data_IF_889373947109
#
_entry.id   IF_889373947109
#
_cell.length_a   1.000
_cell.length_b   1.000
_cell.length_c   1.000
_cell.angle_alpha   90.00
_cell.angle_beta   90.00
_cell.angle_gamma   90.00
#
_symmetry.space_group_name_H-M   'P 1'
#
loop_
_entity.id
_entity.type
_entity.pdbx_description
1 polymer ?
#
# COMPACT_ATOMS: atom_id res chain seq x y z
N UNK A 1 30.67 50.98 39.63
CA UNK A 1 29.69 51.28 38.22
C UNK A 1 28.75 49.89 38.19
N UNK A 2 28.08 49.70 38.48
CA UNK A 2 27.36 48.50 38.10
C UNK A 2 26.39 48.64 36.84
N UNK A 3 26.54 47.42 35.37
CA UNK A 3 25.82 48.01 34.55
C UNK A 3 24.43 47.06 34.69
N UNK A 4 23.40 47.60 34.43
CA UNK A 4 21.95 47.09 34.23
C UNK A 4 22.23 46.21 32.85
N UNK A 5 21.56 44.86 33.82
CA UNK A 5 21.23 43.53 32.58
C UNK A 5 19.62 43.97 31.85
N UNK A 6 19.51 43.50 30.73
CA UNK A 6 18.52 43.96 29.93
C UNK A 6 17.72 42.30 30.30
N UNK A 7 16.27 42.10 30.03
CA UNK A 7 15.42 41.06 30.03
C UNK A 7 15.00 41.24 28.25
N UNK A 8 15.55 39.79 28.29
CA UNK A 8 14.71 39.84 26.46
C UNK A 8 13.34 39.00 26.83
N UNK A 9 12.17 39.74 26.06
CA UNK A 9 10.97 39.70 25.89
C UNK A 9 10.70 38.26 25.55
N UNK A 10 10.40 37.35 26.05
CA UNK A 10 10.07 35.36 25.35
C UNK A 10 8.51 35.59 24.74
N UNK A 11 8.61 35.66 23.40
CA UNK A 11 6.88 36.24 22.85
C UNK A 11 6.54 34.40 22.77
N UNK A 12 5.04 34.82 23.21
CA UNK A 12 4.17 33.28 23.53
C UNK A 12 4.13 32.63 21.86
N UNK A 13 4.12 33.27 20.82
CA UNK A 13 4.10 32.95 20.11
C UNK A 13 4.90 31.79 19.22
N UNK A 14 5.75 31.93 19.37
CA UNK A 14 7.06 30.93 19.01
C UNK A 14 7.31 29.75 19.99
N UNK A 15 6.25 29.43 20.96
CA UNK A 15 5.64 28.42 22.31
C UNK A 15 4.67 27.67 21.11
N UNK A 16 3.51 28.11 20.54
CA UNK A 16 2.72 27.28 19.46
C UNK A 16 2.91 26.36 18.66
N UNK A 17 4.32 26.79 17.99
CA UNK A 17 4.63 26.66 17.03
C UNK A 17 5.56 24.85 17.42
N UNK A 18 6.17 25.58 18.35
CA UNK A 18 7.06 23.71 19.23
C UNK A 18 6.26 22.70 19.38
N UNK A 19 4.68 23.03 19.47
CA UNK A 19 3.91 22.07 19.61
C UNK A 19 3.60 21.25 19.02
N UNK A 20 3.49 21.38 17.45
CA UNK A 20 3.11 21.26 16.35
C UNK A 20 4.06 20.16 15.49
N UNK A 21 5.49 20.08 15.82
CA UNK A 21 6.26 19.89 15.49
C UNK A 21 6.92 17.82 15.74
N UNK A 22 6.29 17.74 16.84
CA UNK A 22 6.63 16.31 17.10
C UNK A 22 4.90 15.96 16.38
N UNK A 23 4.16 16.58 16.61
CA UNK A 23 2.27 16.21 15.91
C UNK A 23 2.66 15.36 14.31
N UNK A 24 3.34 16.65 13.76
CA UNK A 24 3.99 15.45 12.55
C UNK A 24 4.71 14.74 11.98
N UNK A 25 5.59 14.65 13.30
CA UNK A 25 6.33 13.48 13.21
C UNK A 25 6.19 12.38 13.39
N UNK A 26 4.99 11.83 14.40
CA UNK A 26 3.85 10.75 14.67
C UNK A 26 3.37 10.36 13.56
N UNK A 27 2.89 10.73 12.60
CA UNK A 27 1.95 10.24 11.47
C UNK A 27 2.87 10.05 10.36
N UNK A 28 4.05 10.23 10.45
CA UNK A 28 4.96 9.82 9.65
C UNK A 28 5.44 8.46 9.58
N UNK A 29 5.24 7.56 10.37
CA UNK A 29 5.31 6.42 11.29
C UNK A 29 4.01 5.29 10.68
N UNK A 30 2.81 5.71 10.26
CA UNK A 30 1.60 5.65 10.49
C UNK A 30 1.90 5.18 8.66
N UNK A 31 2.39 5.81 8.21
CA UNK A 31 2.41 5.52 6.49
C UNK A 31 3.22 4.30 6.50
N UNK A 32 3.89 3.85 7.23
CA UNK A 32 5.11 2.64 6.84
C UNK A 32 4.10 0.98 6.83
N UNK A 33 3.00 1.26 7.63
CA UNK A 33 2.16 -0.20 8.43
C UNK A 33 0.90 -0.07 7.68
N UNK A 34 0.32 0.91 6.30
CA UNK A 34 -0.86 0.78 4.91
C UNK A 34 0.49 0.60 4.19
N UNK A 35 0.44 -0.92 3.89
CA UNK A 35 0.67 -1.19 2.72
C UNK A 35 -0.31 -2.38 2.55
N UNK A 36 -1.71 -2.21 2.69
CA UNK A 36 -2.63 -2.75 2.12
C UNK A 36 -2.93 -1.98 0.85
N UNK A 37 -1.76 -2.23 -0.40
CA UNK A 37 -2.08 -2.28 -1.76
C UNK A 37 -3.55 -2.72 -1.86
N UNK A 38 -4.45 -1.67 -2.16
CA UNK A 38 -5.78 -2.30 -3.06
C UNK A 38 -5.84 -1.90 -4.47
N UNK A 39 -5.24 -3.44 -4.83
CA UNK A 39 -5.58 -3.44 -6.61
C UNK A 39 -6.28 -2.96 -6.82
N UNK A 40 -6.12 -2.03 -8.06
CA UNK A 40 -6.65 -0.59 -8.04
C UNK A 40 -8.13 -1.44 -8.90
N UNK A 41 -8.54 -0.40 -9.69
CA UNK A 41 -10.05 0.14 -10.27
C UNK A 41 -10.78 -1.16 -11.22
N UNK A 42 -9.78 -1.93 -11.41
CA UNK A 42 -10.85 -3.23 -12.58
C UNK A 42 -10.40 -4.52 -11.59
N UNK A 43 -11.58 -4.89 -10.87
CA UNK A 43 -11.38 -6.41 -10.03
C UNK A 43 -10.55 -6.23 -8.59
N UNK A 44 -11.85 -5.84 -7.70
CA UNK A 44 -11.54 -5.98 -6.33
C UNK A 44 -11.45 -7.50 -6.35
N UNK A 45 -9.83 -7.69 -5.52
CA UNK A 45 -9.42 -8.77 -4.76
C UNK A 45 -8.44 -7.92 -3.71
N UNK A 46 -9.37 -7.70 -2.26
CA UNK A 46 -8.73 -7.08 -1.27
C UNK A 46 -7.97 -7.93 -0.93
N UNK A 47 -6.79 -8.49 -1.13
CA UNK A 47 -5.71 -9.47 -0.51
C UNK A 47 -5.50 -9.33 1.00
N UNK A 48 -6.43 -9.54 2.08
CA UNK A 48 -6.83 -8.95 3.12
C UNK A 48 -5.24 -9.35 4.17
N UNK A 49 -4.77 -7.82 4.74
CA UNK A 49 -3.60 -7.90 4.86
C UNK A 49 -2.49 -9.04 5.65
N UNK A 50 -2.14 -9.51 5.44
CA UNK A 50 -0.96 -10.58 5.52
C UNK A 50 -0.40 -10.45 7.26
N UNK A 51 -0.30 -9.34 7.84
CA UNK A 51 0.02 -8.70 8.69
C UNK A 51 -0.80 -9.28 9.95
N UNK A 52 0.21 -10.27 10.64
CA UNK A 52 -0.01 -11.39 12.09
C UNK A 52 -0.47 -12.52 11.71
N UNK A 53 -0.62 -12.94 10.73
CA UNK A 53 0.04 -14.34 10.42
C UNK A 53 1.16 -15.14 10.92
N UNK A 54 0.94 -16.30 11.72
CA UNK A 54 2.12 -17.46 11.99
C UNK A 54 2.89 -17.92 10.43
N UNK A 55 3.86 -18.59 10.47
CA UNK A 55 3.98 -19.14 9.31
C UNK A 55 3.49 -20.80 9.33
N UNK A 56 2.83 -21.26 10.15
CA UNK A 56 2.14 -22.37 10.19
C UNK A 56 0.79 -22.00 9.90
N UNK A 57 0.10 -20.95 9.96
CA UNK A 57 -0.85 -20.18 9.52
C UNK A 57 -1.02 -20.29 7.98
N UNK A 58 0.21 -19.63 7.75
CA UNK A 58 0.42 -19.41 6.29
C UNK A 58 0.46 -20.80 5.16
N UNK A 59 1.22 -21.56 5.96
CA UNK A 59 1.05 -23.16 5.76
C UNK A 59 -0.17 -23.98 5.08
N UNK A 60 -0.38 -23.65 6.54
CA UNK A 60 -2.22 -24.77 6.31
C UNK A 60 -2.99 -24.06 5.34
N UNK A 61 -3.08 -22.61 5.45
CA UNK A 61 -3.77 -21.73 4.19
C UNK A 61 -3.38 -22.12 3.05
N UNK A 62 -1.87 -22.29 2.37
CA UNK A 62 -1.82 -23.10 0.84
C UNK A 62 -2.39 -24.17 0.93
N UNK A 63 -1.88 -25.07 1.91
CA UNK A 63 -2.61 -26.29 2.12
C UNK A 63 -4.26 -26.53 1.73
N UNK A 64 -5.08 -25.66 2.43
CA UNK A 64 -6.38 -25.41 1.96
C UNK A 64 -6.56 -25.17 0.58
N UNK A 65 -6.43 -23.98 0.74
CA UNK A 65 -6.18 -23.43 -1.07
C UNK A 65 -5.65 -24.13 -2.19
N UNK A 66 -5.00 -25.06 -1.98
CA UNK A 66 -4.13 -25.83 -3.00
C UNK A 66 -5.34 -27.29 -2.97
N UNK A 67 -5.98 -28.02 -2.22
CA UNK A 67 -6.82 -28.61 -2.38
C UNK A 67 -8.14 -28.04 -2.93
N UNK A 68 -8.45 -26.83 -2.76
CA UNK A 68 -9.94 -26.21 -3.36
C UNK A 68 -9.23 -26.06 -4.91
N UNK A 69 -8.03 -25.38 -5.18
CA UNK A 69 -7.53 -25.09 -6.88
C UNK A 69 -7.24 -26.95 -7.32
N UNK A 70 -7.44 -27.56 -7.22
CA UNK A 70 -7.10 -29.13 -7.39
C UNK A 70 -8.62 -29.41 -7.77
N UNK A 71 -9.31 -29.39 -7.34
CA UNK A 71 -10.82 -29.56 -7.33
C UNK A 71 -11.51 -28.71 -8.54
N UNK A 72 -11.49 -27.41 -7.97
CA UNK A 72 -12.02 -26.39 -8.81
C UNK A 72 -11.02 -25.32 -9.50
N UNK A 73 -10.08 -25.84 -10.69
CA UNK A 73 -8.57 -24.82 -10.93
C UNK A 73 -8.83 -23.58 -11.69
N UNK A 74 -10.52 -23.59 -12.25
CA UNK A 74 -11.11 -22.31 -12.62
C UNK A 74 -11.69 -21.23 -12.14
N UNK A 75 -11.92 -21.66 -11.02
CA UNK A 75 -12.55 -20.34 -9.95
C UNK A 75 -11.87 -19.37 -9.92
N UNK A 76 -12.16 -18.04 -9.79
CA UNK A 76 -11.41 -16.64 -9.95
C UNK A 76 -10.66 -16.40 -8.70
N UNK A 77 -12.14 -16.84 -7.67
CA UNK A 77 -11.81 -16.59 -6.14
C UNK A 77 -10.75 -17.59 -5.74
N UNK A 78 -10.62 -18.66 -5.75
CA UNK A 78 -9.57 -19.62 -5.63
C UNK A 78 -8.27 -19.49 -6.07
N UNK A 79 -8.43 -18.96 -7.53
CA UNK A 79 -6.66 -18.57 -7.91
C UNK A 79 -6.19 -17.66 -7.22
N UNK A 80 -6.81 -16.49 -6.51
CA UNK A 80 -6.17 -15.56 -6.43
C UNK A 80 -6.03 -15.84 -4.57
N UNK A 81 -6.87 -16.33 -3.88
CA UNK A 81 -6.20 -16.62 -2.38
C UNK A 81 -5.37 -17.56 -2.55
N UNK A 82 -5.23 -18.53 -3.94
CA UNK A 82 -4.35 -19.25 -3.59
C UNK A 82 -3.01 -18.77 -3.99
N UNK A 83 -2.64 -18.01 -4.99
CA UNK A 83 -1.90 -17.15 -5.31
C UNK A 83 -1.23 -16.44 -3.93
N UNK A 84 -2.02 -16.03 -3.17
CA UNK A 84 -1.94 -14.63 -2.17
C UNK A 84 -1.12 -15.87 -0.98
N UNK A 85 -1.75 -17.23 -0.58
CA UNK A 85 -1.04 -17.87 0.47
C UNK A 85 0.14 -18.48 -0.48
N UNK A 86 0.54 -18.78 -1.55
CA UNK A 86 1.99 -19.15 -1.84
C UNK A 86 2.75 -17.77 -1.58
N UNK A 87 2.23 -16.46 -2.33
CA UNK A 87 3.31 -15.55 -1.74
C UNK A 87 3.60 -15.29 -0.76
N UNK A 88 2.74 -15.56 0.46
CA UNK A 88 2.60 -15.48 1.86
C UNK A 88 4.36 -16.80 2.19
N UNK A 89 3.79 -17.75 1.43
CA UNK A 89 4.64 -18.61 1.86
C UNK A 89 5.84 -18.95 1.28
N UNK A 90 6.17 -17.58 0.69
CA UNK A 90 7.62 -17.08 -0.03
C UNK A 90 7.66 -18.20 -1.31
N UNK A 91 6.27 -18.94 -1.69
CA UNK A 91 6.51 -19.65 -2.99
C UNK A 91 5.98 -19.02 -4.55
N UNK A 92 7.44 -17.66 -4.72
CA UNK A 92 6.07 -16.90 -5.50
C UNK A 92 6.79 -17.11 -7.32
N UNK A 93 7.61 -18.16 -7.34
CA UNK A 93 7.10 -18.82 -8.83
C UNK A 93 5.65 -19.24 -8.96
N UNK A 94 5.30 -20.28 -8.33
CA UNK A 94 4.82 -20.70 -8.17
C UNK A 94 3.17 -20.34 -8.27
N UNK A 95 3.06 -18.97 -6.92
CA UNK A 95 2.00 -18.19 -7.27
C UNK A 95 1.77 -17.35 -8.78
N UNK A 96 3.11 -17.04 -9.42
CA UNK A 96 2.82 -16.71 -10.98
C UNK A 96 2.37 -17.18 -11.73
N UNK A 97 2.69 -18.82 -11.52
CA UNK A 97 2.18 -19.79 -12.40
C UNK A 97 0.94 -19.97 -12.83
N UNK A 98 0.01 -19.79 -10.94
CA UNK A 98 -1.15 -19.96 -11.08
C UNK A 98 -2.19 -18.54 -11.57
N UNK A 99 -1.43 -17.68 -11.56
CA UNK A 99 -2.11 -16.21 -11.54
C UNK A 99 -2.23 -16.70 -13.67
N UNK A 100 -0.99 -16.69 -13.62
CA UNK A 100 -0.67 -16.87 -15.35
C UNK A 100 -2.11 -18.00 -16.22
N UNK A 101 -2.32 -19.04 -15.77
CA UNK A 101 -3.38 -19.87 -15.71
C UNK A 101 -4.43 -18.53 -15.96
N UNK A 102 -5.07 -18.01 -14.69
CA UNK A 102 -6.12 -17.55 -14.13
C UNK A 102 -6.28 -16.75 -15.37
N UNK A 103 -5.10 -15.72 -15.56
CA UNK A 103 -5.28 -14.72 -16.76
C UNK A 103 -5.71 -15.20 -18.19
N UNK A 104 -4.62 -16.25 -18.45
CA UNK A 104 -5.24 -16.59 -20.26
C UNK A 104 -6.50 -17.21 -20.02
N UNK A 105 -7.32 -17.74 -18.50
CA UNK A 105 -8.76 -18.05 -18.93
C UNK A 105 -9.67 -16.73 -18.50
N UNK A 106 -9.16 -15.78 -18.05
CA UNK A 106 -10.33 -14.38 -17.80
C UNK A 106 -9.66 -13.56 -18.89
N UNK A 107 -9.22 -13.31 -19.29
CA UNK A 107 -8.88 -11.97 -20.62
C UNK A 107 -10.13 -11.01 -20.82
N UNK A 108 -9.89 -10.16 -20.42
CA UNK A 108 -10.95 -8.88 -20.17
C UNK A 108 -10.38 -8.24 -21.44
N UNK A 109 -10.66 -8.66 -22.56
CA UNK A 109 -10.43 -7.58 -23.68
C UNK A 109 -11.28 -6.86 -23.93
N UNK A 110 -10.56 -5.66 -23.04
CA UNK A 110 -11.03 -4.37 -22.81
C UNK A 110 -9.53 -3.48 -23.25
N UNK A 111 -9.44 -2.58 -24.21
CA UNK A 111 -8.24 -1.94 -24.40
C UNK A 111 -8.31 -1.03 -23.32
N UNK A 112 -6.56 -1.16 -22.82
CA UNK A 112 -6.58 0.09 -22.05
C UNK A 112 -6.97 1.45 -22.14
N UNK A 113 -7.73 1.68 -21.62
CA UNK A 113 -8.47 3.08 -21.65
C UNK A 113 -7.86 3.97 -20.56
N UNK A 114 -6.29 4.69 -20.91
CA UNK A 114 -5.86 5.39 -19.70
C UNK A 114 -7.22 6.27 -18.92
N UNK A 115 -6.42 6.23 -17.51
CA UNK A 115 -7.44 7.22 -17.14
C UNK A 115 -7.60 8.56 -17.28
N UNK A 116 -8.41 9.63 -17.60
CA UNK A 116 -8.64 10.57 -18.86
C UNK A 116 -7.06 11.37 -18.04
N UNK A 117 -6.06 11.33 -19.10
CA UNK A 117 -4.40 12.20 -18.94
C UNK A 117 -4.77 13.47 -18.45
N UNK A 118 -4.96 13.86 -17.13
CA UNK A 118 -5.38 14.89 -16.53
C UNK A 118 -3.66 15.37 -17.15
N UNK A 119 -3.28 15.85 -18.39
CA UNK A 119 -1.76 16.70 -18.40
C UNK A 119 -1.36 17.27 -17.39
N UNK A 120 -0.45 16.60 -17.15
CA UNK A 120 0.48 18.14 -15.95
C UNK A 120 1.07 19.16 -17.12
N UNK A 121 0.29 20.30 -15.86
CA UNK A 121 0.56 21.19 -16.06
C UNK A 121 1.67 22.03 -15.20
N UNK A 122 2.95 21.72 -15.73
CA UNK A 122 3.86 22.65 -14.22
C UNK A 122 3.74 23.85 -14.45
N UNK A 123 2.88 24.52 -13.51
CA UNK A 123 3.11 26.00 -12.99
C UNK A 123 4.29 26.58 -13.07
N UNK A 124 4.29 27.33 -14.97
CA UNK A 124 5.14 28.01 -15.17
C UNK A 124 5.44 29.11 -13.90
N UNK A 125 6.30 29.05 -12.90
CA UNK A 125 6.98 30.10 -12.24
C UNK A 125 7.02 31.59 -13.07
N UNK A 126 5.95 32.59 -12.49
CA UNK A 126 5.53 33.93 -13.35
C UNK A 126 6.80 34.38 -12.51
N UNK A 127 8.12 34.55 -12.88
CA UNK A 127 9.37 35.55 -12.34
C UNK A 127 9.10 37.28 -13.66
N UNK A 128 8.06 37.91 -13.56
CA UNK A 128 8.61 39.23 -13.76
C UNK A 128 9.16 40.01 -12.62
N UNK A 129 10.42 40.75 -12.60
CA UNK A 129 11.30 41.32 -13.19
C UNK A 129 9.82 42.91 -12.60
#
# INVERSE_FOLDING_TARGET
MRRPSIPSPRSPRLRALALLLPLAAATALAGCATQGQAIGTHGGASVTSSAGLSPAQINQAARAWGQRYDKNPDDRTTILNYAAALRLDGRVDQAVAVLEKGMIKFKTTAPCRPPTARRWRPTAASSRR
#
